data_IF_210847685982
#
_entry.id   IF_210847685982
#
_cell.length_a   1.000
_cell.length_b   1.000
_cell.length_c   1.000
_cell.angle_alpha   90.00
_cell.angle_beta   90.00
_cell.angle_gamma   90.00
#
_symmetry.space_group_name_H-M   'P 1'
#
loop_
_entity.id
_entity.type
_entity.pdbx_description
1 polymer ?
#
# COMPACT_ATOMS: atom_id res chain seq x y z
N UNK A 1 12.38 -8.55 -9.37
CA UNK A 1 12.07 -8.83 -7.96
C UNK A 1 10.93 -8.36 -7.53
N UNK A 2 10.57 -8.82 -6.15
CA UNK A 2 8.94 -7.98 -5.63
C UNK A 2 9.15 -7.73 -4.18
N UNK A 3 8.45 -6.72 -4.22
CA UNK A 3 7.77 -6.04 -2.59
C UNK A 3 6.45 -6.78 -2.31
N UNK A 4 6.79 -7.26 -1.24
CA UNK A 4 5.03 -7.44 -0.67
C UNK A 4 5.00 -5.91 0.32
N UNK A 5 3.74 -5.88 -0.30
CA UNK A 5 2.44 -4.96 0.77
C UNK A 5 2.31 -4.82 1.58
N UNK A 6 2.09 -4.42 2.86
CA UNK A 6 1.79 -4.93 4.11
C UNK A 6 0.47 -4.08 4.53
N UNK A 7 -0.26 -3.68 4.41
CA UNK A 7 -1.20 -2.46 4.72
C UNK A 7 -1.81 -3.22 5.57
N UNK A 8 -2.11 -1.57 6.78
CA UNK A 8 -2.55 -1.23 8.02
C UNK A 8 -4.14 -1.51 8.00
N UNK A 9 -5.08 -1.25 6.32
CA UNK A 9 -6.43 -1.97 6.44
C UNK A 9 -6.19 -2.89 6.16
N UNK A 10 -5.83 -4.20 6.03
CA UNK A 10 -5.73 -5.10 6.00
C UNK A 10 -6.16 -5.93 7.19
N UNK A 11 -5.81 -5.43 8.52
CA UNK A 11 -6.18 -5.80 9.73
C UNK A 11 -7.71 -6.32 9.90
N UNK A 12 -7.95 -7.22 10.23
CA UNK A 12 -9.18 -8.03 10.61
C UNK A 12 -9.43 -7.45 12.01
N UNK A 13 -10.74 -6.50 11.78
CA UNK A 13 -11.60 -5.83 13.18
C UNK A 13 -12.17 -7.49 14.22
N UNK A 14 -12.00 -7.47 15.28
CA UNK A 14 -12.40 -8.36 16.48
C UNK A 14 -13.11 -8.98 15.94
N UNK A 15 -14.96 -8.78 15.30
CA UNK A 15 -15.80 -9.46 15.66
C UNK A 15 -15.56 -10.18 13.79
N UNK A 16 -14.30 -9.70 13.20
CA UNK A 16 -14.11 -11.05 11.67
C UNK A 16 -12.80 -11.86 12.08
N UNK A 17 -12.28 -12.08 13.50
CA UNK A 17 -10.80 -12.74 13.60
C UNK A 17 -11.11 -14.42 13.32
N UNK A 18 -12.52 -14.92 13.16
CA UNK A 18 -12.78 -16.12 12.99
C UNK A 18 -13.12 -16.19 11.71
N UNK A 19 -12.94 -15.31 10.43
CA UNK A 19 -13.54 -15.56 9.16
C UNK A 19 -13.10 -16.30 8.42
N UNK A 20 -13.80 -17.16 7.49
CA UNK A 20 -13.21 -18.19 6.65
C UNK A 20 -12.13 -17.71 5.96
N UNK A 21 -11.30 -18.54 5.57
CA UNK A 21 -10.23 -17.94 4.38
C UNK A 21 -11.03 -17.73 3.07
N UNK A 22 -11.54 -16.45 2.20
CA UNK A 22 -11.84 -16.54 1.07
C UNK A 22 -13.17 -15.24 1.15
N UNK A 23 -13.71 -15.60 2.93
CA UNK A 23 -14.69 -14.36 3.01
C UNK A 23 -14.32 -13.01 2.52
N UNK A 24 -15.64 -12.34 1.55
CA UNK A 24 -15.06 -11.09 1.46
C UNK A 24 -15.72 -10.13 2.50
N UNK A 25 -14.88 -8.97 2.98
CA UNK A 25 -14.97 -7.91 3.58
C UNK A 25 -14.70 -6.19 2.78
N UNK A 26 -15.74 -5.52 3.09
CA UNK A 26 -15.37 -4.59 2.33
C UNK A 26 -14.90 -3.52 3.61
N UNK A 27 -14.04 -2.47 3.51
CA UNK A 27 -13.69 -1.80 4.63
C UNK A 27 -13.99 -0.13 3.35
N UNK A 28 -14.78 0.43 4.46
CA UNK A 28 -14.90 1.96 4.04
C UNK A 28 -14.06 2.56 4.27
N UNK A 29 -13.49 2.88 2.85
CA UNK A 29 -12.16 4.05 3.65
C UNK A 29 -12.72 5.96 3.89
N UNK A 30 -12.11 6.38 4.45
CA UNK A 30 -11.94 7.67 5.34
C UNK A 30 -10.40 8.36 4.47
N UNK A 31 -10.74 10.09 4.54
CA UNK A 31 -9.72 10.71 4.04
C UNK A 31 -8.96 10.81 5.24
N UNK A 32 -7.82 10.28 5.69
CA UNK A 32 -6.50 10.82 6.90
C UNK A 32 -5.45 11.77 6.27
N UNK A 33 -4.69 11.90 7.22
CA UNK A 33 -3.62 12.31 7.30
C UNK A 33 -2.34 12.87 6.11
N UNK A 34 -1.99 13.58 5.36
CA UNK A 34 -1.21 13.71 3.96
C UNK A 34 -1.67 12.59 2.76
N UNK A 35 -3.23 13.04 2.67
CA UNK A 35 -3.29 12.33 1.52
C UNK A 35 -3.35 10.65 1.33
N UNK A 36 -3.41 9.93 2.32
CA UNK A 36 -3.40 8.78 2.91
C UNK A 36 -4.86 8.03 3.25
N UNK A 37 -5.24 7.16 3.13
CA UNK A 37 -6.87 6.96 3.12
C UNK A 37 -6.40 5.51 4.27
N UNK A 38 -7.67 5.75 5.40
CA UNK A 38 -7.53 4.67 6.65
C UNK A 38 -8.86 4.43 6.40
N UNK A 39 -8.91 2.88 7.66
CA UNK A 39 -9.97 2.13 7.25
C UNK A 39 -10.65 3.01 8.23
N UNK A 40 -12.15 3.31 7.78
CA UNK A 40 -13.02 4.03 8.72
C UNK A 40 -13.92 2.66 8.96
N UNK A 41 -14.49 2.06 8.10
CA UNK A 41 -15.74 0.73 8.41
C UNK A 41 -15.41 -0.25 8.02
N UNK A 42 -15.86 -1.88 8.69
CA UNK A 42 -15.98 -2.71 8.04
C UNK A 42 -17.07 -3.51 8.00
N UNK A 43 -17.38 -4.16 6.82
CA UNK A 43 -18.72 -4.60 6.97
C UNK A 43 -18.40 -5.95 6.01
N UNK A 44 -19.27 -7.02 6.39
CA UNK A 44 -19.59 -8.10 5.15
C UNK A 44 -20.67 -7.87 3.73
N UNK A 45 -21.68 -6.91 3.92
CA UNK A 45 -22.32 -6.22 3.16
C UNK A 45 -21.62 -5.42 2.25
N UNK A 46 -21.99 -5.19 0.88
CA UNK A 46 -21.42 -4.39 -0.45
C UNK A 46 -22.47 -2.81 0.26
N UNK A 47 -21.08 -2.27 -0.05
CA UNK A 47 -21.43 -0.49 0.35
C UNK A 47 -22.37 0.00 -0.62
N UNK A 48 -23.51 0.35 -0.45
CA UNK A 48 -23.79 1.62 -1.47
C UNK A 48 -22.72 2.42 -2.37
N UNK A 49 -22.93 2.94 -3.67
CA UNK A 49 -22.27 3.99 -4.36
C UNK A 49 -22.28 5.06 -4.07
N UNK A 50 -22.54 5.44 -3.02
CA UNK A 50 -22.30 6.85 -2.36
C UNK A 50 -20.72 6.94 -1.12
N UNK A 51 -20.45 5.42 -1.11
CA UNK A 51 -19.35 5.55 0.11
C UNK A 51 -18.28 4.74 -0.89
N UNK A 52 -16.99 5.66 -0.55
CA UNK A 52 -15.54 4.83 -1.10
C UNK A 52 -15.61 3.67 -0.36
N UNK A 53 -14.82 2.84 -0.84
CA UNK A 53 -14.76 1.58 -0.09
C UNK A 53 -13.77 0.46 -1.17
N UNK A 54 -13.05 -0.65 -0.26
CA UNK A 54 -12.12 -1.15 -1.24
C UNK A 54 -12.79 -2.49 -0.55
N UNK A 55 -12.26 -3.89 -1.34
CA UNK A 55 -12.93 -4.91 -1.08
C UNK A 55 -11.74 -5.65 -0.76
N UNK A 56 -11.43 -6.42 0.34
CA UNK A 56 -10.65 -7.78 0.61
C UNK A 56 -11.36 -8.96 0.71
N UNK A 57 -10.52 -9.82 0.30
CA UNK A 57 -10.65 -11.18 1.24
C UNK A 57 -10.12 -11.65 1.70
N UNK A 58 -10.34 -12.38 2.92
CA UNK A 58 -9.71 -13.01 4.33
C UNK A 58 -8.49 -13.94 3.61
N UNK A 59 -7.05 -13.78 3.43
CA UNK A 59 -5.99 -14.70 3.05
C UNK A 59 -5.33 -16.14 4.16
N UNK A 60 -4.29 -16.41 4.17
CA UNK A 60 -3.92 -17.57 4.84
C UNK A 60 -3.37 -16.92 6.21
N UNK A 61 -3.08 -15.83 6.03
CA UNK A 61 -2.57 -15.13 7.10
C UNK A 61 -3.62 -14.34 8.23
N UNK A 62 -4.74 -14.58 7.92
CA UNK A 62 -6.15 -13.98 8.59
C UNK A 62 -5.64 -12.63 8.20
N UNK A 63 -5.52 -11.78 7.15
CA UNK A 63 -5.63 -10.26 7.02
C UNK A 63 -6.30 -10.56 5.58
N UNK A 64 -6.80 -9.06 5.32
CA UNK A 64 -7.50 -9.22 3.71
C UNK A 64 -6.11 -8.93 2.71
N UNK A 65 -6.75 -9.40 1.88
CA UNK A 65 -6.02 -9.68 0.66
C UNK A 65 -6.66 -8.85 -0.12
N UNK A 66 -6.43 -7.50 -1.16
CA UNK A 66 -7.00 -6.53 -1.82
C UNK A 66 -6.77 -6.93 -3.18
N UNK A 67 -5.65 -7.60 -3.88
CA UNK A 67 -4.64 -8.32 -4.79
C UNK A 67 -4.12 -6.92 -5.42
N UNK A 68 -3.55 -6.00 -4.15
CA UNK A 68 -2.75 -5.00 -4.57
C UNK A 68 -1.57 -5.28 -3.53
N UNK A 69 -1.56 -6.21 -3.13
CA UNK A 69 -0.54 -6.88 -2.00
C UNK A 69 0.73 -7.07 -2.59
N UNK A 70 1.05 -7.29 -3.84
CA UNK A 70 2.39 -7.77 -4.13
C UNK A 70 2.24 -6.17 -5.85
N UNK A 71 4.08 -5.50 -5.56
CA UNK A 71 4.29 -5.09 -6.86
C UNK A 71 5.43 -5.68 -7.35
N UNK A 72 5.71 -5.64 -8.30
CA UNK A 72 6.99 -6.27 -9.29
C UNK A 72 7.52 -5.21 -9.42
N UNK A 73 8.94 -5.36 -9.06
CA UNK A 73 10.40 -4.23 -9.09
C UNK A 73 11.12 -5.08 -10.45
N UNK A 74 11.51 -3.87 -11.32
CA UNK A 74 12.10 -4.22 -12.23
C UNK A 74 13.09 -4.54 -11.65
N UNK A 75 14.30 -5.84 -12.48
CA UNK A 75 15.72 -5.74 -11.50
C UNK A 75 16.45 -5.12 -11.69
N UNK A 76 17.49 -4.92 -10.20
CA UNK A 76 18.19 -4.25 -9.97
C UNK A 76 17.73 -3.12 -9.16
N UNK A 77 16.64 -2.78 -9.29
CA UNK A 77 16.06 -1.55 -8.70
C UNK A 77 15.26 -1.53 -7.13
N UNK A 78 15.28 -3.05 -6.56
CA UNK A 78 14.58 -3.56 -5.28
C UNK A 78 15.23 -2.95 -4.15
N UNK A 79 16.40 -2.37 -4.23
CA UNK A 79 17.42 -1.08 -3.68
C UNK A 79 17.04 -0.36 -2.89
N UNK A 80 15.87 1.02 -4.23
CA UNK A 80 15.20 2.01 -3.93
C UNK A 80 14.25 1.91 -2.49
N UNK A 81 12.97 0.76 -2.92
CA UNK A 81 12.45 0.58 -1.86
C UNK A 81 12.90 -0.10 -0.85
N UNK A 82 13.90 -0.94 -0.27
CA UNK A 82 14.38 -1.42 0.74
C UNK A 82 15.41 -0.03 1.42
N UNK A 83 15.83 0.87 0.87
CA UNK A 83 15.84 2.11 1.66
C UNK A 83 14.81 3.39 2.05
N UNK A 84 14.00 3.35 1.29
CA UNK A 84 12.89 4.23 1.91
C UNK A 84 12.76 3.77 3.25
N UNK A 85 11.95 5.22 3.61
CA UNK A 85 11.38 5.45 5.00
C UNK A 85 10.35 5.48 5.17
N UNK A 86 9.28 5.81 3.71
CA UNK A 86 8.08 5.97 2.93
C UNK A 86 7.64 5.30 2.00
N UNK A 87 7.04 3.85 1.93
CA UNK A 87 6.06 3.71 0.90
C UNK A 87 4.63 3.58 0.83
N UNK A 88 4.25 4.24 -0.04
CA UNK A 88 2.68 4.35 0.03
C UNK A 88 1.72 3.86 -1.25
N UNK A 89 0.74 3.39 -1.76
CA UNK A 89 0.54 3.52 -3.09
C UNK A 89 -0.87 3.88 -3.55
N UNK A 90 -0.16 4.82 -4.64
CA UNK A 90 -1.71 5.57 -5.12
C UNK A 90 -2.65 4.56 -6.22
N UNK A 91 -4.12 4.35 -5.62
CA UNK A 91 -4.64 3.56 -5.96
C UNK A 91 -5.66 3.66 -6.82
N UNK A 92 -6.31 2.84 -7.63
CA UNK A 92 -7.99 3.59 -8.41
C UNK A 92 -8.55 2.30 -7.76
N UNK A 93 -10.03 2.52 -7.52
CA UNK A 93 -11.25 1.88 -6.70
C UNK A 93 -11.92 2.04 -8.21
N UNK A 94 -12.42 1.05 -8.16
CA UNK A 94 -13.56 0.64 -9.14
C UNK A 94 -14.92 0.54 -8.31
N UNK A 95 -16.37 0.26 -8.58
CA UNK A 95 -17.45 0.44 -7.81
C UNK A 95 -18.07 -0.90 -7.30
N UNK A 96 -16.86 -1.77 -7.43
CA UNK A 96 -16.86 -3.41 -6.85
C UNK A 96 -16.35 -2.92 -5.78
N UNK A 97 -15.41 -1.81 -5.58
CA UNK A 97 -13.88 -1.96 -4.51
C UNK A 97 -13.02 -2.57 -4.70
N UNK A 98 -12.68 -2.91 -5.80
CA UNK A 98 -11.53 -3.72 -6.58
C UNK A 98 -10.39 -2.72 -6.94
N UNK A 99 -9.29 -2.88 -6.32
CA UNK A 99 -8.23 -2.09 -6.01
C UNK A 99 -7.28 -2.21 -7.40
N UNK A 100 -6.87 -1.52 -7.95
CA UNK A 100 -5.25 -1.47 -9.04
C UNK A 100 -4.30 -0.46 -8.81
N UNK A 101 -3.03 -1.30 -8.60
CA UNK A 101 -1.85 0.03 -8.16
C UNK A 101 -2.02 0.56 -9.45
N UNK A 102 -1.89 2.15 -9.19
CA UNK A 102 -1.53 3.17 -10.21
C UNK A 102 -0.21 3.74 -10.23
N UNK A 103 0.56 3.76 -9.15
CA UNK A 103 1.68 3.89 -8.61
C UNK A 103 2.20 3.76 -6.99
N UNK A 104 3.44 3.55 -6.73
CA UNK A 104 4.12 3.33 -5.74
C UNK A 104 4.97 4.77 -5.63
N UNK A 105 4.61 5.54 -4.44
CA UNK A 105 4.92 6.68 -3.82
C UNK A 105 6.20 6.00 -3.22
N UNK A 106 7.32 6.48 -3.34
CA UNK A 106 8.94 5.93 -2.09
C UNK A 106 8.75 7.30 -1.81
N UNK A 107 9.07 7.65 -0.80
CA UNK A 107 9.60 8.63 0.27
C UNK A 107 8.44 9.94 -0.39
N UNK A 108 7.39 9.37 -0.97
CA UNK A 108 6.12 10.76 -1.24
C UNK A 108 6.75 10.87 -3.07
N UNK A 109 7.76 10.42 -3.71
CA UNK A 109 7.44 10.59 -5.02
C UNK A 109 7.52 9.43 -5.88
N UNK A 110 6.46 9.81 -7.05
CA UNK A 110 6.65 8.58 -7.96
C UNK A 110 7.89 7.26 -8.04
N UNK A 111 7.47 6.02 -7.96
CA UNK A 111 8.79 5.08 -7.96
C UNK A 111 9.59 5.17 -9.63
N UNK A 112 10.52 5.20 -10.05
CA UNK A 112 11.16 5.45 -11.31
C UNK A 112 12.16 4.71 -10.72
N UNK A 113 12.09 3.79 -11.53
CA UNK A 113 13.36 2.24 -11.35
C UNK A 113 14.89 2.95 -12.07
N UNK A 114 14.70 4.19 -13.24
CA UNK A 114 15.56 5.08 -13.16
C UNK A 114 16.59 5.72 -13.02
N UNK A 115 15.89 6.16 -12.19
CA UNK A 115 16.47 7.62 -11.06
C UNK A 115 17.84 6.62 -10.32
N UNK A 116 18.81 7.11 -10.79
CA UNK A 116 20.00 7.41 -10.38
C UNK A 116 19.95 7.57 -8.75
N UNK A 117 20.45 6.58 -7.57
CA UNK A 117 20.44 7.28 -6.47
C UNK A 117 21.00 8.44 -6.27
N UNK A 118 20.57 9.77 -5.44
CA UNK A 118 20.88 10.56 -4.84
C UNK A 118 22.10 10.28 -4.16
N UNK A 119 23.20 9.88 -4.13
CA UNK A 119 24.52 10.28 -3.84
C UNK A 119 24.64 11.51 -2.50
N UNK A 120 24.45 11.21 -1.01
CA UNK A 120 24.87 11.82 -0.52
C UNK A 120 26.10 13.01 -1.27
N UNK A 121 26.11 14.34 -1.76
CA UNK A 121 27.03 14.92 -1.88
C UNK A 121 28.58 14.83 -0.43
N UNK A 122 29.19 13.88 -0.95
CA UNK A 122 30.48 14.03 -0.05
C UNK A 122 31.05 15.25 0.33
N UNK A 123 30.70 16.34 1.78
CA UNK A 123 31.19 17.22 1.49
C UNK A 123 32.80 16.92 1.32
N UNK A 124 33.19 18.44 0.50
CA UNK A 124 34.56 18.20 0.23
C UNK A 124 35.45 18.29 1.47
N UNK A 125 36.55 16.95 1.97
CA UNK A 125 37.24 17.29 2.45
C UNK A 125 37.85 18.55 3.16
N UNK A 126 37.86 19.54 4.88
CA UNK A 126 38.21 20.11 4.74
C UNK A 126 39.80 20.81 4.46
N UNK A 127 39.61 21.90 3.57
CA UNK A 127 41.16 22.50 3.46
C UNK A 127 42.26 22.20 4.64
N UNK A 128 43.51 21.59 4.08
CA UNK A 128 44.73 21.27 4.89
C UNK A 128 45.04 22.16 5.44
N UNK A 129 45.33 22.87 6.58
CA UNK A 129 46.01 23.60 7.38
C UNK A 129 47.40 23.87 7.12
#
# INVERSE_FOLDING_TARGET
DYAILDYEIAELPPWAADSERGTNIYVLLREGAGGVWDAGHYTLEKPGSDVIFIKGSVNQRHRLGFGIDTYFIPEGAGHIIERAEDVKVLVALNSNGTAVIKDVLVDGLPFDPTRSPVLPVKEPPPPRR
#
